data_IF_147071966764
#
_entry.id   IF_147071966764
#
_cell.length_a   1.000
_cell.length_b   1.000
_cell.length_c   1.000
_cell.angle_alpha   90.00
_cell.angle_beta   90.00
_cell.angle_gamma   90.00
#
_symmetry.space_group_name_H-M   'P 1'
#
loop_
_entity.id
_entity.type
_entity.pdbx_description
1 polymer ?
#
# COMPACT_ATOMS: atom_id res chain seq x y z
N UNK A 1 24.26 -19.01 -0.15
CA UNK A 1 25.40 -17.94 -0.23
C UNK A 1 25.83 -17.47 1.09
N UNK A 2 26.81 -16.33 1.28
CA UNK A 2 26.85 -15.70 2.30
C UNK A 2 26.56 -14.38 2.16
N UNK A 3 25.88 -13.29 2.72
CA UNK A 3 25.37 -12.00 2.72
C UNK A 3 26.04 -11.50 1.44
N UNK A 4 27.37 -11.47 1.97
CA UNK A 4 28.18 -10.39 1.03
C UNK A 4 27.97 -10.99 -0.06
N UNK A 5 28.23 -12.06 -0.60
CA UNK A 5 28.00 -12.73 -1.76
C UNK A 5 26.59 -12.36 -2.52
N UNK A 6 25.50 -12.46 -1.53
CA UNK A 6 24.28 -11.89 -2.33
C UNK A 6 24.36 -10.52 -2.98
N UNK A 7 24.57 -9.71 -1.70
CA UNK A 7 25.08 -8.39 -2.24
C UNK A 7 25.51 -8.16 -3.53
N UNK A 8 27.02 -8.47 -3.16
CA UNK A 8 27.54 -8.03 -4.91
C UNK A 8 27.15 -8.82 -5.74
N UNK A 9 26.40 -9.74 -5.87
CA UNK A 9 25.54 -10.38 -6.85
C UNK A 9 24.53 -9.61 -7.29
N UNK A 10 23.32 -8.90 -6.41
CA UNK A 10 22.76 -8.46 -6.33
C UNK A 10 23.26 -7.31 -7.26
N UNK A 11 24.13 -6.29 -6.67
CA UNK A 11 24.44 -4.91 -7.46
C UNK A 11 25.34 -5.15 -9.27
N UNK A 12 25.72 -6.10 -9.45
CA UNK A 12 25.94 -7.04 -10.48
C UNK A 12 24.76 -7.00 -11.66
N UNK A 13 23.58 -7.61 -10.69
CA UNK A 13 22.25 -7.35 -11.98
C UNK A 13 22.36 -8.60 -12.50
N UNK A 14 23.34 -9.79 -11.31
CA UNK A 14 23.14 -10.97 -11.29
C UNK A 14 21.40 -11.56 -10.95
N UNK A 15 21.11 -12.81 -11.75
CA UNK A 15 19.64 -13.75 -11.71
C UNK A 15 20.12 -14.12 -10.02
N UNK A 16 18.99 -14.41 -9.22
CA UNK A 16 19.18 -14.33 -7.52
C UNK A 16 17.98 -15.22 -7.45
N UNK A 17 17.30 -15.41 -8.13
CA UNK A 17 15.83 -15.96 -8.20
C UNK A 17 16.33 -18.00 -7.31
N UNK A 18 17.22 -18.17 -8.05
CA UNK A 18 17.60 -19.80 -7.49
C UNK A 18 18.11 -19.37 -5.86
N UNK A 19 17.98 -18.50 -5.62
CA UNK A 19 18.97 -18.26 -3.99
C UNK A 19 17.62 -17.96 -3.52
N UNK A 20 16.64 -17.22 -3.82
CA UNK A 20 15.42 -16.64 -3.01
C UNK A 20 14.39 -18.19 -2.76
N UNK A 21 13.90 -18.67 -1.68
CA UNK A 21 13.22 -18.97 -1.20
C UNK A 21 11.41 -18.53 -1.44
N UNK A 22 11.01 -18.50 -2.64
CA UNK A 22 10.17 -18.52 -3.20
C UNK A 22 8.74 -19.04 -2.50
N UNK A 23 8.75 -20.42 -2.16
CA UNK A 23 7.88 -20.93 -1.55
C UNK A 23 7.39 -20.52 -0.06
N UNK A 24 8.32 -20.23 0.21
CA UNK A 24 7.49 -19.44 2.29
C UNK A 24 7.85 -18.09 1.90
N UNK A 25 8.05 -17.36 0.72
CA UNK A 25 7.42 -15.69 0.65
C UNK A 25 5.64 -15.97 0.65
N UNK A 26 5.90 -14.52 1.66
CA UNK A 26 3.98 -13.91 2.23
C UNK A 26 4.40 -12.65 1.89
N UNK A 27 3.28 -12.15 1.25
CA UNK A 27 2.86 -10.86 1.14
C UNK A 27 2.53 -10.37 2.64
N UNK A 28 2.76 -9.49 3.06
CA UNK A 28 2.58 -8.96 4.13
C UNK A 28 1.87 -7.87 4.35
N UNK A 29 1.29 -7.63 3.42
CA UNK A 29 0.23 -6.64 3.44
C UNK A 29 -0.67 -7.24 1.82
N UNK A 30 -1.81 -8.13 1.95
CA UNK A 30 -2.46 -8.48 0.98
C UNK A 30 -3.62 -7.28 0.49
N UNK A 31 -3.80 -6.58 -0.57
CA UNK A 31 -4.28 -5.41 -0.68
C UNK A 31 -5.68 -6.13 -1.19
N UNK A 32 -6.98 -6.35 -1.32
CA UNK A 32 -8.21 -6.41 -1.25
C UNK A 32 -8.86 -4.95 -2.49
N UNK A 33 -8.70 -5.35 -3.62
CA UNK A 33 -9.88 -3.97 -4.59
C UNK A 33 -11.15 -4.14 -4.89
N UNK A 34 -11.58 -3.28 -4.28
CA UNK A 34 -13.40 -3.00 -3.79
C UNK A 34 -13.94 -2.16 -4.69
N UNK A 35 -14.96 -2.54 -5.42
CA UNK A 35 -15.97 -0.95 -6.01
C UNK A 35 -16.82 -0.64 -5.30
N UNK A 36 -16.92 0.42 -5.17
CA UNK A 36 -18.00 1.08 -4.40
C UNK A 36 -18.38 2.24 -4.98
N UNK A 37 -19.94 2.58 -5.02
CA UNK A 37 -20.41 3.97 -5.73
C UNK A 37 -20.75 4.94 -4.45
N UNK A 38 -19.98 6.39 -4.97
CA UNK A 38 -19.95 7.24 -4.11
C UNK A 38 -20.80 8.63 -4.91
N UNK A 39 -22.00 9.47 -4.09
CA UNK A 39 -22.46 10.23 -4.28
C UNK A 39 -21.07 11.59 -5.18
N UNK A 40 -22.28 12.00 -5.94
CA UNK A 40 -21.25 12.63 -7.49
C UNK A 40 -20.79 14.22 -6.23
N UNK A 41 -21.58 14.91 -5.10
CA UNK A 41 -21.55 15.92 -4.62
C UNK A 41 -20.31 15.57 -3.31
N UNK A 42 -20.50 14.42 -2.75
CA UNK A 42 -19.29 13.86 -1.74
C UNK A 42 -17.87 13.95 -2.62
N UNK A 43 -18.03 12.91 -3.62
CA UNK A 43 -16.91 12.92 -3.81
C UNK A 43 -16.04 14.01 -4.88
N UNK A 44 -16.60 15.41 -5.03
CA UNK A 44 -16.38 16.51 -5.35
C UNK A 44 -15.50 16.96 -4.05
N UNK A 45 -16.58 17.10 -2.46
CA UNK A 45 -15.62 17.31 -1.60
C UNK A 45 -14.78 16.74 -1.06
N UNK A 46 -14.47 15.05 -1.01
CA UNK A 46 -13.08 14.42 -1.27
C UNK A 46 -12.02 14.76 -2.50
N UNK A 47 -12.60 15.30 -3.53
CA UNK A 47 -11.60 15.93 -4.18
C UNK A 47 -10.65 17.07 -4.07
N UNK A 48 -12.04 18.09 -3.54
CA UNK A 48 -11.22 19.48 -3.39
C UNK A 48 -10.54 19.18 -1.81
N UNK A 49 -10.60 18.77 -1.16
CA UNK A 49 -10.27 18.44 0.27
C UNK A 49 -8.53 17.45 -0.01
N UNK A 50 -8.44 16.79 -0.89
CA UNK A 50 -7.45 16.16 -1.44
C UNK A 50 -6.68 16.93 -1.98
N UNK A 51 -7.10 17.61 -2.85
CA UNK A 51 -6.26 19.12 -3.67
C UNK A 51 -5.53 19.67 -2.90
N UNK A 52 -6.65 20.18 -0.96
CA UNK A 52 -5.62 21.13 -0.17
C UNK A 52 -4.85 20.56 0.03
N UNK A 53 -4.97 19.42 0.88
CA UNK A 53 -3.40 18.64 1.55
C UNK A 53 -2.74 18.16 0.32
N UNK A 54 -2.59 18.47 -0.70
CA UNK A 54 -1.70 17.53 -1.63
C UNK A 54 -1.92 16.15 -1.59
N UNK A 55 -3.05 15.73 -1.89
CA UNK A 55 -2.42 13.76 -1.54
C UNK A 55 -3.19 13.21 -2.67
N UNK A 56 -3.65 12.01 -2.77
CA UNK A 56 -4.41 11.53 -4.12
C UNK A 56 -5.81 11.04 -3.00
N UNK A 57 -6.85 10.95 -3.92
CA UNK A 57 -7.97 11.24 -3.21
C UNK A 57 -8.35 9.73 -2.65
N UNK A 58 -7.74 8.38 -3.19
CA UNK A 58 -7.62 7.32 -2.68
C UNK A 58 -7.12 7.46 -1.61
N UNK A 59 -6.03 7.92 -1.13
CA UNK A 59 -5.41 8.23 -0.15
C UNK A 59 -5.80 8.76 1.30
N UNK A 60 -6.53 9.95 0.59
CA UNK A 60 -7.49 10.76 1.52
C UNK A 60 -8.40 9.62 1.95
N UNK A 61 -9.06 8.83 1.11
CA UNK A 61 -10.39 8.06 2.07
C UNK A 61 -9.77 6.84 2.45
N UNK A 62 -8.64 6.16 2.15
CA UNK A 62 -7.83 4.98 3.53
C UNK A 62 -7.93 5.99 4.93
N UNK A 63 -7.09 6.85 4.56
CA UNK A 63 -6.93 7.53 5.86
C UNK A 63 -8.25 7.85 6.97
N UNK A 64 -9.09 8.56 6.02
CA UNK A 64 -10.45 8.89 6.82
C UNK A 64 -10.90 7.45 7.17
N UNK A 65 -11.09 6.45 6.44
CA UNK A 65 -11.65 5.19 6.70
C UNK A 65 -10.90 4.68 8.25
N UNK A 66 -9.53 4.58 7.81
CA UNK A 66 -8.99 4.00 8.96
C UNK A 66 -8.89 5.05 10.13
N UNK A 67 -8.90 6.03 10.50
CA UNK A 67 -9.28 6.85 11.78
C UNK A 67 -10.60 6.60 12.17
N UNK A 68 -11.54 6.84 11.69
CA UNK A 68 -13.31 5.92 11.66
C UNK A 68 -13.19 4.84 12.31
N UNK A 69 -12.42 4.07 11.81
CA UNK A 69 -12.04 2.57 12.30
C UNK A 69 -11.56 2.41 13.71
N UNK A 70 -10.30 3.34 13.55
CA UNK A 70 -9.60 3.35 14.99
C UNK A 70 -10.66 4.02 16.21
N UNK A 71 -11.29 4.92 15.71
CA UNK A 71 -12.01 5.73 17.00
C UNK A 71 -13.35 4.66 17.40
N UNK A 72 -13.65 3.70 16.59
CA UNK A 72 -14.75 2.81 16.91
C UNK A 72 -13.90 1.50 17.62
N UNK A 73 -12.69 1.68 17.49
CA UNK A 73 -11.93 0.35 18.33
C UNK A 73 -11.91 0.71 19.52
N UNK A 74 -11.26 2.20 19.88
CA UNK A 74 -11.28 2.89 21.13
C UNK A 74 -12.43 3.27 21.85
N UNK A 75 -13.42 3.01 21.73
CA UNK A 75 -14.67 3.55 22.21
C UNK A 75 -15.25 2.31 23.06
#
# INVERSE_FOLDING_TARGET
>A
MKAKDFDEAFDRGDDLTPYLDLKSAKVLHPVQRINVDIPKEMLQDVDQEAARIGVPRTSLIKMWIAERLDHLKTA
#
